data_IF_324387201662
#
_entry.id   IF_324387201662
#
_cell.length_a   1.000
_cell.length_b   1.000
_cell.length_c   1.000
_cell.angle_alpha   90.00
_cell.angle_beta   90.00
_cell.angle_gamma   90.00
#
_symmetry.space_group_name_H-M   'P 1'
#
loop_
_entity.id
_entity.type
_entity.pdbx_description
1 polymer ?
#
# COMPACT_ATOMS: atom_id res chain seq x y z
N UNK A 1 -15.13 0.82 7.64
CA UNK A 1 -16.86 1.06 8.71
C UNK A 1 -16.11 -0.05 9.74
N UNK A 2 -15.91 1.16 10.66
CA UNK A 2 -15.71 0.47 12.21
C UNK A 2 -16.06 0.82 12.92
N UNK A 3 -16.90 0.03 14.59
CA UNK A 3 -17.70 0.54 15.63
C UNK A 3 -16.66 0.76 16.42
N UNK A 4 -17.43 1.71 17.11
CA UNK A 4 -16.81 2.12 18.45
C UNK A 4 -17.78 2.89 19.40
N UNK A 5 -17.84 1.74 20.42
CA UNK A 5 -19.15 2.16 21.49
C UNK A 5 -20.66 2.01 20.77
N UNK A 6 -21.10 0.98 19.60
CA UNK A 6 -22.26 0.88 19.34
C UNK A 6 -22.40 1.78 17.86
N UNK A 7 -21.29 2.41 18.04
CA UNK A 7 -21.53 3.92 16.76
C UNK A 7 -20.65 3.25 15.93
N UNK A 8 -21.39 3.43 14.46
CA UNK A 8 -20.70 3.29 13.56
C UNK A 8 -19.77 4.39 12.71
N UNK A 9 -18.22 4.38 12.96
CA UNK A 9 -18.39 5.75 12.46
C UNK A 9 -17.27 5.33 10.64
N UNK A 10 -17.92 6.18 10.49
CA UNK A 10 -17.55 6.36 8.75
C UNK A 10 -16.48 6.98 8.74
N UNK A 11 -15.03 7.05 7.48
CA UNK A 11 -14.22 8.09 7.71
C UNK A 11 -13.39 7.63 6.10
N UNK A 12 -12.50 8.65 5.78
CA UNK A 12 -11.26 8.48 4.78
C UNK A 12 -10.10 8.65 5.52
N UNK A 13 -9.05 7.79 4.68
CA UNK A 13 -7.63 7.48 5.14
C UNK A 13 -6.81 7.76 3.91
N UNK A 14 -5.83 8.06 3.81
CA UNK A 14 -5.18 8.40 2.85
C UNK A 14 -3.70 7.72 3.41
N UNK A 15 -3.40 6.30 3.34
CA UNK A 15 -1.89 5.88 3.50
C UNK A 15 -0.74 6.59 2.49
N UNK A 16 0.44 6.44 2.67
CA UNK A 16 1.73 6.71 2.14
C UNK A 16 2.22 5.44 2.53
N UNK A 17 3.61 5.59 1.16
CA UNK A 17 4.20 4.22 1.69
C UNK A 17 5.14 4.29 0.96
N UNK A 18 6.42 3.41 0.92
CA UNK A 18 7.67 3.21 0.03
C UNK A 18 7.08 1.70 -0.80
N UNK A 19 6.63 2.01 -2.56
CA UNK A 19 6.15 0.71 -3.07
C UNK A 19 7.50 0.12 -3.26
N UNK A 20 7.26 -1.02 -2.94
CA UNK A 20 8.32 -2.37 -3.47
C UNK A 20 7.52 -3.56 -3.93
N UNK A 21 8.37 -3.88 -4.51
CA UNK A 21 8.11 -4.95 -5.96
C UNK A 21 8.67 -6.46 -5.09
N UNK A 22 7.82 -7.23 -5.17
CA UNK A 22 8.22 -8.84 -5.01
C UNK A 22 8.16 -9.75 -6.03
N UNK A 23 9.06 -10.32 -6.96
CA UNK A 23 9.47 -11.04 -7.91
C UNK A 23 8.75 -11.80 -8.36
N UNK A 24 9.11 -12.98 -6.88
CA UNK A 24 8.25 -14.18 -6.50
C UNK A 24 7.22 -14.26 -6.85
N UNK A 25 6.07 -12.88 -6.01
CA UNK A 25 4.77 -13.18 -5.95
C UNK A 25 4.06 -11.97 -7.61
N UNK A 26 4.76 -11.22 -8.09
CA UNK A 26 4.86 -10.26 -9.29
C UNK A 26 3.64 -9.39 -8.62
N UNK A 27 4.27 -9.11 -7.02
CA UNK A 27 3.71 -8.19 -6.21
C UNK A 27 4.20 -6.92 -5.84
N UNK A 28 3.01 -5.79 -5.68
CA UNK A 28 3.58 -4.55 -5.43
C UNK A 28 2.88 -4.24 -4.12
N UNK A 29 3.91 -4.20 -2.90
CA UNK A 29 3.73 -3.82 -1.68
C UNK A 29 3.79 -2.28 -1.40
N UNK A 30 3.07 -1.84 0.44
CA UNK A 30 2.95 -0.30 0.03
C UNK A 30 3.40 -0.81 1.64
N UNK A 31 5.53 -0.60 1.53
CA UNK A 31 6.06 -1.03 2.76
C UNK A 31 6.20 0.37 3.86
N UNK A 32 6.25 0.25 4.87
CA UNK A 32 6.68 1.04 5.74
C UNK A 32 5.40 2.21 6.09
N UNK A 33 4.17 2.03 5.72
CA UNK A 33 2.93 2.42 5.34
C UNK A 33 2.35 3.13 6.62
N UNK A 34 2.66 4.70 6.72
CA UNK A 34 1.56 5.32 7.37
C UNK A 34 0.20 5.90 6.82
N UNK A 35 -0.17 6.70 7.63
CA UNK A 35 -1.40 7.63 7.76
C UNK A 35 -1.00 8.78 7.35
N UNK A 36 -1.41 9.59 6.28
CA UNK A 36 -0.86 10.88 6.04
C UNK A 36 -2.36 12.14 6.66
N UNK A 37 -3.77 11.92 6.17
CA UNK A 37 -4.52 12.05 6.87
C UNK A 37 -5.58 10.72 6.96
N UNK A 38 -6.11 11.49 8.17
CA UNK A 38 -7.50 10.62 8.74
C UNK A 38 -8.52 11.77 9.15
N UNK A 39 -9.96 11.13 8.53
CA UNK A 39 -10.96 11.82 9.00
C UNK A 39 -11.80 10.74 9.17
N UNK A 40 -12.53 11.32 10.25
CA UNK A 40 -13.64 10.25 10.64
C UNK A 40 -15.21 11.15 10.79
N UNK A 41 -16.09 10.69 10.52
CA UNK A 41 -17.58 11.42 10.85
C UNK A 41 -17.62 11.52 12.27
N UNK A 42 -17.62 12.83 12.73
CA UNK A 42 -17.88 12.91 14.57
C UNK A 42 -16.72 12.79 15.33
N UNK A 43 -15.72 12.38 14.82
CA UNK A 43 -14.84 12.14 15.95
C UNK A 43 -13.70 13.36 15.87
N UNK A 44 -13.52 14.34 16.72
CA UNK A 44 -12.98 15.77 16.94
C UNK A 44 -12.03 15.84 17.98
N UNK A 45 -10.78 16.93 18.24
CA UNK A 45 -10.24 16.80 18.95
C UNK A 45 -9.18 15.52 19.34
N UNK A 46 -8.82 15.46 20.78
CA UNK A 46 -7.71 15.26 21.42
C UNK A 46 -7.51 13.25 21.13
N UNK A 47 -8.82 12.67 21.33
CA UNK A 47 -9.14 11.69 20.34
C UNK A 47 -8.80 11.34 19.29
N UNK A 48 -8.33 11.68 17.74
CA UNK A 48 -8.15 11.97 17.01
C UNK A 48 -6.94 12.02 16.62
N UNK A 49 -5.92 11.90 17.49
CA UNK A 49 -4.34 11.59 17.46
C UNK A 49 -3.67 10.36 17.91
N UNK A 50 -4.77 10.12 18.86
CA UNK A 50 -4.54 8.18 19.20
C UNK A 50 -5.11 7.46 17.90
N UNK A 51 -6.41 7.82 17.78
CA UNK A 51 -6.81 7.03 16.55
C UNK A 51 -6.12 7.01 15.60
N UNK A 52 -5.11 8.28 14.90
CA UNK A 52 -4.38 8.26 13.95
C UNK A 52 -3.13 7.53 14.29
N UNK A 53 -2.58 7.59 15.13
CA UNK A 53 -1.48 7.09 15.83
C UNK A 53 -1.85 5.25 15.83
N UNK A 54 -3.19 5.06 16.28
CA UNK A 54 -3.58 3.14 15.66
C UNK A 54 -3.24 3.14 14.18
N UNK A 55 -4.58 3.88 13.69
CA UNK A 55 -4.29 3.83 12.40
C UNK A 55 -3.38 3.88 11.44
N UNK A 56 -2.47 4.65 11.76
CA UNK A 56 -0.52 3.84 11.14
C UNK A 56 -0.20 2.71 11.73
N UNK A 57 -0.14 2.33 12.54
CA UNK A 57 0.05 1.24 13.42
C UNK A 57 -0.78 -0.17 12.68
N UNK A 58 -2.08 0.08 12.56
CA UNK A 58 -2.75 -1.19 11.86
C UNK A 58 -2.50 -0.94 10.18
N UNK A 59 -2.26 0.26 9.69
CA UNK A 59 -1.84 0.46 8.45
C UNK A 59 -0.08 0.03 7.87
N UNK A 60 0.75 0.08 8.68
CA UNK A 60 1.80 -0.75 8.63
C UNK A 60 1.62 -2.33 8.65
N UNK A 61 1.16 -2.51 9.52
CA UNK A 61 0.68 -4.16 9.68
C UNK A 61 0.10 -5.05 8.57
N UNK A 62 -0.66 -4.25 8.14
CA UNK A 62 -1.05 -5.01 7.00
C UNK A 62 -0.69 -4.60 5.84
N UNK A 63 -0.65 -3.28 4.94
CA UNK A 63 0.14 -2.99 3.96
C UNK A 63 1.32 -3.34 4.02
N UNK A 64 2.44 -3.46 4.61
CA UNK A 64 3.84 -4.35 4.64
C UNK A 64 3.76 -5.71 4.35
N UNK A 65 2.20 -6.51 4.20
CA UNK A 65 2.79 -8.13 3.89
C UNK A 65 1.18 -7.68 2.65
N UNK A 66 0.34 -7.46 2.88
CA UNK A 66 -0.72 -7.07 1.54
C UNK A 66 -0.27 -6.44 0.24
N UNK A 67 -0.45 -7.05 -0.38
CA UNK A 67 -0.05 -6.42 -2.00
C UNK A 67 -1.48 -6.01 -2.52
N UNK A 68 -1.27 -4.52 -2.80
CA UNK A 68 -2.11 -3.27 -3.15
C UNK A 68 -2.10 -3.82 -4.70
N UNK A 69 -1.05 -4.49 -5.18
CA UNK A 69 -1.84 -4.86 -6.65
C UNK A 69 -0.96 -5.78 -6.97
N UNK A 70 -1.47 -6.99 -7.47
CA UNK A 70 -0.54 -8.43 -8.21
C UNK A 70 -0.79 -8.57 -9.62
N UNK A 71 -0.04 -9.03 -10.20
CA UNK A 71 0.25 -9.12 -11.56
C UNK A 71 -1.04 -9.88 -11.89
N UNK A 72 -1.83 -10.08 -13.28
CA UNK A 72 -2.68 -11.38 -13.79
C UNK A 72 -1.47 -12.31 -14.42
N UNK A 73 -1.37 -13.43 -14.16
CA UNK A 73 -0.78 -14.45 -14.96
C UNK A 73 -1.28 -14.76 -16.07
N UNK A 74 -2.55 -14.70 -16.22
CA UNK A 74 -3.76 -14.62 -17.44
C UNK A 74 -3.21 -14.12 -18.92
N UNK A 75 -2.65 -12.68 -18.53
CA UNK A 75 -2.21 -11.96 -19.69
C UNK A 75 -0.53 -12.46 -20.24
N UNK A 76 -0.49 -12.88 -21.38
CA UNK A 76 1.31 -13.25 -22.09
C UNK A 76 1.99 -11.66 -21.87
N UNK A 77 1.37 -10.93 -22.19
CA UNK A 77 2.35 -9.54 -21.89
C UNK A 77 2.61 -9.47 -20.54
N UNK A 78 1.85 -10.00 -19.54
CA UNK A 78 2.13 -9.26 -17.61
C UNK A 78 3.44 -11.03 -17.75
N UNK A 79 3.08 -11.60 -17.83
CA UNK A 79 4.06 -12.70 -17.69
C UNK A 79 5.22 -12.83 -18.06
N UNK A 80 5.10 -11.91 -19.42
CA UNK A 80 6.75 -11.57 -20.09
C UNK A 80 7.62 -10.35 -19.01
N UNK A 81 6.66 -9.57 -18.91
CA UNK A 81 7.16 -8.46 -17.91
C UNK A 81 7.23 -8.92 -16.69
N UNK A 82 6.41 -10.20 -16.32
CA UNK A 82 7.47 -10.82 -14.82
C UNK A 82 8.45 -11.34 -14.94
N UNK A 83 9.01 -11.98 -16.15
CA UNK A 83 10.31 -12.39 -16.84
C UNK A 83 11.21 -11.43 -16.75
N UNK A 84 10.99 -10.72 -17.57
CA UNK A 84 12.26 -9.50 -17.49
C UNK A 84 12.61 -8.48 -16.65
N UNK A 85 10.81 -7.87 -15.57
CA UNK A 85 10.99 -7.73 -14.41
C UNK A 85 12.09 -8.00 -13.50
N UNK A 86 13.33 -7.12 -13.14
CA UNK A 86 14.49 -7.88 -11.69
C UNK A 86 13.44 -6.61 -11.00
N UNK A 87 13.98 -5.44 -10.97
CA UNK A 87 12.99 -4.19 -9.90
C UNK A 87 12.09 -3.50 -10.54
N UNK A 88 11.51 -2.67 -9.79
CA UNK A 88 10.87 -1.77 -9.40
C UNK A 88 10.75 -0.94 -8.45
N UNK A 89 10.94 0.32 -8.89
CA UNK A 89 11.88 1.20 -7.61
C UNK A 89 11.02 2.88 -7.93
N UNK A 90 11.13 3.41 -6.88
CA UNK A 90 10.27 5.14 -7.38
C UNK A 90 11.05 5.82 -6.62
N UNK A 91 11.80 6.57 -7.98
CA UNK A 91 13.08 7.62 -7.51
C UNK A 91 12.14 8.92 -8.48
N UNK A 92 12.43 10.38 -7.66
CA UNK A 92 11.45 11.66 -7.72
C UNK A 92 10.22 11.44 -8.84
N UNK A 93 9.41 10.60 -7.90
CA UNK A 93 8.14 10.25 -8.39
C UNK A 93 7.98 9.31 -9.64
N UNK A 94 8.61 9.01 -10.41
CA UNK A 94 9.23 8.35 -11.86
C UNK A 94 8.73 6.97 -11.25
N UNK A 95 8.53 6.36 -11.87
CA UNK A 95 8.82 4.56 -11.89
C UNK A 95 10.11 3.86 -12.23
N UNK A 96 11.14 3.71 -11.98
CA UNK A 96 11.79 3.10 -12.70
C UNK A 96 11.90 1.61 -12.37
N UNK A 97 11.68 1.16 -13.95
CA UNK A 97 11.80 -0.44 -13.84
C UNK A 97 12.96 -0.74 -14.75
N UNK A 98 13.40 -2.00 -13.30
CA UNK A 98 15.12 -2.25 -14.11
C UNK A 98 14.64 -3.80 -14.60
N UNK A 99 15.07 -4.37 -15.98
CA UNK A 99 14.83 -5.16 -17.02
C UNK A 99 15.68 -6.31 -17.58
N UNK A 100 15.91 -7.28 -17.36
CA UNK A 100 16.78 -7.90 -17.95
C UNK A 100 16.45 -8.09 -19.24
N UNK A 101 17.89 -7.62 -20.11
CA UNK A 101 17.81 -7.56 -21.24
C UNK A 101 18.12 -8.81 -21.44
N UNK A 102 17.74 -9.62 -22.68
CA UNK A 102 18.28 -11.16 -22.74
C UNK A 102 20.10 -11.23 -23.04
N UNK A 103 20.66 -12.12 -23.65
CA UNK A 103 22.13 -11.89 -24.37
C UNK A 103 22.21 -11.76 -25.74
#
# INVERSE_FOLDING_TARGET
MFTVNDRKLAGTAVPSGRLEYTREGGEFLLFDARVESLDIVGLDGPEMAKVHEVASLAAKQYLDRKPIYRQKQSDLKQSLAKLVLKDVAVHDGALLVTMRVGP
#
